data_IF_079485438467
#
_entry.id   IF_079485438467
#
_cell.length_a   1.000
_cell.length_b   1.000
_cell.length_c   1.000
_cell.angle_alpha   90.00
_cell.angle_beta   90.00
_cell.angle_gamma   90.00
#
_symmetry.space_group_name_H-M   'P 1'
#
loop_
_entity.id
_entity.type
_entity.pdbx_description
1 polymer ?
#
# COMPACT_ATOMS: atom_id res chain seq x y z
N UNK A 1 11.34 10.53 -19.81
CA UNK A 1 11.06 9.25 -18.72
C UNK A 1 9.76 8.95 -19.23
N UNK A 2 9.52 7.65 -18.97
CA UNK A 2 8.44 6.42 -18.81
C UNK A 2 7.08 7.12 -18.11
N UNK A 3 6.11 6.95 -18.95
CA UNK A 3 4.27 7.20 -18.32
C UNK A 3 3.55 6.08 -18.50
N UNK A 4 2.43 6.80 -17.53
CA UNK A 4 1.62 5.61 -17.36
C UNK A 4 0.61 5.72 -18.99
N UNK A 5 0.43 7.03 -19.64
CA UNK A 5 -0.11 6.86 -21.09
C UNK A 5 0.81 6.34 -21.84
N UNK A 6 2.26 6.66 -21.72
CA UNK A 6 3.07 5.65 -23.01
C UNK A 6 3.04 4.36 -23.02
N UNK A 7 2.67 3.80 -21.66
CA UNK A 7 2.77 2.29 -21.19
C UNK A 7 1.34 1.57 -21.92
N UNK A 8 1.78 0.25 -22.94
CA UNK A 8 1.06 -0.65 -23.56
C UNK A 8 0.30 -1.95 -22.66
N UNK A 9 0.91 -1.81 -21.49
CA UNK A 9 0.06 -2.65 -20.48
C UNK A 9 -1.13 -2.16 -19.76
N UNK A 10 -1.65 -2.84 -19.57
CA UNK A 10 -2.56 -3.01 -18.08
C UNK A 10 -2.15 -2.38 -17.26
N UNK A 11 -2.84 -1.14 -16.62
CA UNK A 11 -2.48 -0.55 -14.91
C UNK A 11 -1.94 -1.77 -13.92
N UNK A 12 -2.66 -2.25 -13.78
CA UNK A 12 -1.57 -4.15 -13.07
C UNK A 12 -2.32 -5.39 -13.68
N UNK A 13 -0.87 -5.98 -13.72
CA UNK A 13 -0.88 -7.22 -14.72
C UNK A 13 0.09 -8.32 -13.69
N UNK A 14 -0.08 -9.38 -13.50
CA UNK A 14 0.90 -10.18 -13.40
C UNK A 14 2.19 -10.73 -14.29
N UNK A 15 3.37 -10.57 -13.73
CA UNK A 15 4.28 -10.55 -14.56
C UNK A 15 4.54 -12.04 -14.86
N UNK A 16 4.84 -11.83 -16.40
CA UNK A 16 4.74 -13.37 -17.11
C UNK A 16 6.18 -14.38 -16.36
N UNK A 17 7.26 -13.81 -15.56
CA UNK A 17 8.44 -14.53 -15.27
C UNK A 17 8.37 -14.41 -13.65
N UNK A 18 7.89 -15.26 -12.53
CA UNK A 18 8.43 -15.36 -11.08
C UNK A 18 10.20 -15.22 -10.86
N UNK A 19 10.92 -15.29 -11.31
CA UNK A 19 12.43 -14.80 -11.52
C UNK A 19 12.87 -13.69 -11.40
N UNK A 20 11.98 -12.26 -12.16
CA UNK A 20 12.14 -11.64 -12.02
C UNK A 20 12.65 -10.62 -11.00
N UNK A 21 11.92 -11.07 -9.88
CA UNK A 21 12.13 -9.95 -8.48
C UNK A 21 11.76 -11.36 -7.60
N UNK A 22 12.72 -11.97 -6.66
CA UNK A 22 12.53 -12.65 -5.75
C UNK A 22 12.63 -12.13 -4.36
N UNK A 23 11.51 -12.48 -3.65
CA UNK A 23 11.42 -11.99 -2.12
C UNK A 23 12.33 -12.43 -1.54
N UNK A 24 12.85 -12.22 -0.01
CA UNK A 24 13.94 -13.40 0.50
C UNK A 24 13.07 -14.16 1.30
N UNK A 25 13.33 -15.27 1.56
CA UNK A 25 13.04 -16.39 2.33
C UNK A 25 12.95 -16.11 4.20
N UNK A 26 11.99 -15.95 4.40
CA UNK A 26 12.15 -15.74 6.44
C UNK A 26 11.22 -16.90 6.61
N UNK A 27 11.76 -17.61 7.43
CA UNK A 27 11.29 -18.91 8.04
C UNK A 27 9.89 -18.47 8.88
N UNK A 28 8.42 -19.04 8.61
CA UNK A 28 7.17 -19.03 9.45
C UNK A 28 6.81 -17.86 8.91
N UNK A 29 7.08 -16.91 7.86
CA UNK A 29 6.96 -16.13 7.17
C UNK A 29 6.07 -15.82 5.98
N UNK A 30 5.04 -14.51 5.53
CA UNK A 30 5.58 -14.62 4.34
C UNK A 30 6.19 -13.12 4.40
N UNK A 31 7.18 -12.89 2.93
CA UNK A 31 8.15 -11.86 2.47
C UNK A 31 7.27 -11.51 1.39
N UNK A 32 7.00 -9.67 1.57
CA UNK A 32 6.98 -8.81 -0.21
C UNK A 32 8.02 -8.17 -0.47
N UNK A 33 8.39 -8.34 -1.48
CA UNK A 33 9.79 -7.57 -2.23
C UNK A 33 8.75 -6.81 -2.81
N UNK A 34 9.15 -5.65 -3.08
CA UNK A 34 8.81 -4.46 -3.87
C UNK A 34 9.72 -3.50 -4.44
N UNK A 35 10.05 -3.72 -5.62
CA UNK A 35 10.42 -2.76 -6.50
C UNK A 35 9.59 -1.60 -7.15
N UNK A 36 10.22 -0.15 -6.93
CA UNK A 36 9.57 0.64 -7.24
C UNK A 36 10.50 1.63 -7.85
N UNK A 37 9.73 2.39 -8.57
CA UNK A 37 10.63 3.55 -9.82
C UNK A 37 9.71 4.72 -9.79
N UNK A 38 10.13 5.55 -9.81
CA UNK A 38 9.40 7.10 -10.41
C UNK A 38 9.13 6.99 -12.04
N UNK A 39 7.84 7.75 -12.51
CA UNK A 39 7.28 8.31 -13.85
C UNK A 39 7.71 9.52 -13.97
N UNK A 40 7.71 10.14 -15.03
CA UNK A 40 6.86 10.77 -15.83
C UNK A 40 5.72 11.75 -14.49
N UNK A 41 6.03 12.94 -14.24
CA UNK A 41 4.95 13.86 -13.07
C UNK A 41 5.13 13.37 -11.98
N UNK A 42 3.86 13.19 -11.06
CA UNK A 42 3.56 12.47 -9.93
C UNK A 42 2.97 10.34 -10.12
N UNK A 43 3.33 9.77 -11.43
CA UNK A 43 3.27 8.69 -11.24
C UNK A 43 4.63 7.45 -11.15
N UNK A 44 3.67 6.56 -10.79
CA UNK A 44 5.11 5.76 -10.13
C UNK A 44 4.60 4.35 -10.76
N UNK A 45 5.28 3.32 -10.62
CA UNK A 45 4.93 1.84 -11.01
C UNK A 45 5.74 0.64 -9.96
N UNK A 46 5.57 0.01 -9.63
CA UNK A 46 6.23 -1.07 -8.36
C UNK A 46 5.74 -2.46 -9.17
N UNK A 47 6.68 -3.45 -8.91
CA UNK A 47 6.98 -4.49 -9.50
C UNK A 47 6.63 -5.55 -7.69
N UNK A 48 5.75 -6.28 -7.39
CA UNK A 48 6.01 -6.85 -6.38
C UNK A 48 5.73 -8.40 -6.47
N UNK A 49 6.35 -8.42 -5.72
CA UNK A 49 7.01 -10.02 -5.41
C UNK A 49 6.49 -10.56 -3.93
N UNK A 50 5.28 -11.58 -4.10
CA UNK A 50 4.36 -12.16 -3.13
C UNK A 50 5.58 -13.45 -3.08
N UNK A 51 6.32 -13.41 -1.92
CA UNK A 51 7.58 -14.72 -1.65
C UNK A 51 7.11 -15.63 -1.70
N UNK A 52 5.71 -16.50 -1.20
CA UNK A 52 5.90 -17.88 -0.42
C UNK A 52 5.48 -18.56 -2.24
N UNK A 53 5.12 -17.58 -2.84
CA UNK A 53 4.54 -18.30 -4.30
C UNK A 53 5.39 -17.76 -5.51
N UNK A 54 6.71 -16.90 -5.09
CA UNK A 54 6.80 -16.14 -5.95
C UNK A 54 6.42 -15.65 -7.08
N UNK A 55 4.74 -15.34 -6.98
CA UNK A 55 4.18 -14.45 -7.40
C UNK A 55 4.15 -13.27 -7.86
N UNK A 56 4.44 -12.44 -9.31
CA UNK A 56 5.00 -11.03 -8.85
C UNK A 56 3.99 -10.42 -10.04
N UNK A 57 3.75 -9.29 -9.38
CA UNK A 57 2.32 -7.95 -9.43
C UNK A 57 3.38 -7.13 -10.45
N UNK A 58 2.74 -6.46 -11.62
CA UNK A 58 3.20 -4.78 -11.71
C UNK A 58 1.85 -3.81 -11.51
N UNK A 59 2.04 -3.08 -11.00
CA UNK A 59 0.92 -2.26 -10.48
C UNK A 59 1.23 -0.72 -11.28
N UNK A 60 0.32 0.32 -11.17
CA UNK A 60 0.97 1.61 -11.06
C UNK A 60 0.17 2.54 -10.27
N UNK A 61 1.01 3.76 -10.17
CA UNK A 61 -0.20 4.70 -9.36
C UNK A 61 0.29 5.82 -9.62
N UNK A 62 -0.97 6.86 -9.11
CA UNK A 62 -0.92 8.15 -9.56
C UNK A 62 -1.29 9.09 -8.48
N UNK A 63 -0.81 10.27 -8.36
CA UNK A 63 -1.12 11.24 -7.10
C UNK A 63 -2.36 12.02 -7.45
N UNK A 64 -3.19 12.10 -8.62
CA UNK A 64 -4.55 12.64 -9.06
C UNK A 64 -4.53 13.69 -8.79
N UNK A 65 -5.46 14.96 -9.24
CA UNK A 65 -5.41 16.14 -9.64
C UNK A 65 -5.09 17.17 -8.18
N UNK A 66 -5.13 16.55 -6.74
CA UNK A 66 -4.69 17.34 -6.01
C UNK A 66 -3.52 17.31 -5.84
N UNK A 67 -2.36 16.47 -6.22
CA UNK A 67 -1.09 16.76 -6.23
C UNK A 67 -0.72 16.88 -8.06
N UNK A 68 -1.15 17.29 -8.51
CA UNK A 68 -0.73 17.44 -9.73
C UNK A 68 -0.55 16.02 -10.82
N UNK A 69 -0.90 15.03 -10.01
CA UNK A 69 -1.00 13.67 -11.17
C UNK A 69 -2.02 14.16 -11.68
N UNK A 70 -1.90 13.02 -12.85
CA UNK A 70 -2.70 12.65 -14.57
C UNK A 70 -4.61 11.86 -14.27
N UNK A 71 -4.29 11.52 -12.63
CA UNK A 71 -5.63 10.76 -12.18
C UNK A 71 -5.93 9.33 -13.14
N UNK A 72 -4.76 8.89 -13.72
CA UNK A 72 -4.92 7.34 -14.21
C UNK A 72 -4.72 6.43 -13.69
N UNK A 73 -4.55 6.26 -12.16
CA UNK A 73 -4.30 4.96 -11.84
C UNK A 73 -4.54 5.68 -9.53
N UNK A 74 -4.85 5.04 -8.97
CA UNK A 74 -4.81 5.06 -7.31
C UNK A 74 -3.69 5.61 -7.27
N UNK A 75 -3.99 6.21 -5.94
CA UNK A 75 -3.05 7.18 -4.70
C UNK A 75 -2.70 6.56 -4.09
N UNK A 76 -1.23 6.27 -3.30
CA UNK A 76 -0.65 5.68 -2.60
C UNK A 76 -1.58 5.16 -1.39
N UNK A 77 -2.09 5.85 -1.00
CA UNK A 77 -3.10 5.68 0.48
C UNK A 77 -4.49 4.77 0.12
N UNK A 78 -4.45 4.50 -1.36
CA UNK A 78 -5.61 4.54 -1.73
C UNK A 78 -5.29 2.36 -1.87
N UNK A 79 -4.23 2.62 -2.22
CA UNK A 79 -3.32 0.56 -2.40
C UNK A 79 -3.54 0.49 -0.73
N UNK A 80 -2.52 1.18 0.14
CA UNK A 80 -2.86 0.62 1.38
C UNK A 80 -3.89 0.31 1.98
N UNK A 81 -5.50 1.39 1.66
CA UNK A 81 -6.67 1.18 2.01
C UNK A 81 -6.91 -0.70 1.48
N UNK A 82 -6.59 -0.32 0.49
CA UNK A 82 -7.22 -1.71 -0.50
C UNK A 82 -6.56 -3.01 -0.04
N UNK A 83 -5.42 -2.69 0.72
CA UNK A 83 -4.80 -4.03 1.30
C UNK A 83 -5.22 -4.34 2.45
N UNK A 84 -5.53 -3.20 3.49
CA UNK A 84 -6.31 -3.94 4.31
C UNK A 84 -7.29 -4.00 4.36
N UNK A 85 -8.25 -3.59 3.74
CA UNK A 85 -10.25 -4.00 3.63
C UNK A 85 -9.83 -5.95 2.94
N UNK A 86 -8.87 -6.12 1.96
CA UNK A 86 -8.30 -7.71 1.50
C UNK A 86 -8.38 -8.50 2.71
N UNK A 87 -7.63 -7.83 3.23
CA UNK A 87 -6.80 -8.65 4.58
C UNK A 87 -7.82 -9.09 5.51
N UNK A 88 -9.01 -8.20 5.82
CA UNK A 88 -9.62 -8.00 6.66
C UNK A 88 -10.97 -9.13 6.27
N UNK A 89 -11.24 -9.21 4.96
CA UNK A 89 -12.24 -9.76 4.54
C UNK A 89 -11.33 -11.38 4.03
N UNK A 90 -10.58 -11.74 4.21
CA UNK A 90 -9.76 -12.95 3.85
C UNK A 90 -9.56 -13.54 5.41
N UNK A 91 -9.57 -12.52 6.21
CA UNK A 91 -9.20 -13.46 7.90
C UNK A 91 -11.01 -13.31 8.02
N UNK A 92 -11.80 -12.75 8.13
CA UNK A 92 -12.64 -13.01 8.30
C UNK A 92 -13.46 -14.01 7.70
N UNK A 93 -13.38 -14.83 6.88
CA UNK A 93 -13.84 -15.57 5.49
C UNK A 93 -13.25 -17.29 5.89
N UNK A 94 -11.63 -17.09 6.83
CA UNK A 94 -11.47 -17.75 7.43
C UNK A 94 -12.24 -18.46 8.26
N UNK A 95 -11.93 -17.44 9.55
CA UNK A 95 -12.67 -17.59 10.59
C UNK A 95 -14.04 -17.60 10.68
N UNK A 96 -14.69 -17.58 9.99
CA UNK A 96 -16.25 -17.91 9.79
C UNK A 96 -16.20 -19.27 9.05
N UNK A 97 -15.37 -19.87 8.19
CA UNK A 97 -15.45 -21.07 7.48
C UNK A 97 -14.69 -22.46 8.52
N UNK A 98 -13.85 -21.82 9.13
CA UNK A 98 -13.55 -22.97 10.51
C UNK A 98 -14.52 -23.25 11.61
N UNK A 99 -15.90 -22.15 11.71
CA UNK A 99 -16.44 -22.39 12.59
C UNK A 99 -17.39 -23.13 11.97
N UNK A 100 -17.73 -22.77 10.56
CA UNK A 100 -18.85 -23.88 10.31
C UNK A 100 -19.60 -22.56 9.67
N UNK A 101 -19.90 -21.37 9.86
CA UNK A 101 -20.85 -20.35 9.39
C UNK A 101 -20.63 -20.07 8.29
N UNK A 102 -22.47 -19.96 7.50
CA UNK A 102 -22.43 -19.37 6.32
C UNK A 102 -22.93 -18.09 6.40
N UNK A 103 -21.91 -16.88 5.55
CA UNK A 103 -21.58 -15.66 5.58
C UNK A 103 -22.27 -15.82 3.99
N UNK A 104 -23.45 -15.10 4.21
CA UNK A 104 -24.31 -14.70 2.74
C UNK A 104 -24.25 -13.18 2.15
N UNK A 105 -23.34 -12.60 2.94
CA UNK A 105 -23.13 -11.45 2.70
C UNK A 105 -21.85 -10.61 3.56
N UNK A 106 -20.69 -10.00 3.01
CA UNK A 106 -19.88 -9.29 3.74
C UNK A 106 -19.98 -8.12 2.75
N UNK A 107 -19.65 -7.25 3.79
CA UNK A 107 -18.94 -5.84 3.41
C UNK A 107 -17.94 -5.33 4.44
N UNK A 108 -16.47 -4.98 4.36
CA UNK A 108 -15.92 -3.91 5.17
C UNK A 108 -15.34 -3.19 4.65
N UNK A 109 -15.76 -1.80 5.51
CA UNK A 109 -15.25 -0.70 5.11
C UNK A 109 -14.35 -0.24 5.99
N UNK A 110 -13.24 0.09 5.90
CA UNK A 110 -12.30 0.86 6.54
C UNK A 110 -11.85 2.82 6.43
N UNK A 111 -11.74 3.01 7.15
CA UNK A 111 -11.60 4.71 7.40
C UNK A 111 -10.01 4.79 8.14
N UNK A 112 -9.30 5.59 6.66
CA UNK A 112 -8.03 6.19 7.45
C UNK A 112 -8.30 7.34 7.12
N UNK A 113 -7.36 7.77 8.77
CA UNK A 113 -7.21 9.53 8.95
C UNK A 113 -5.61 9.73 9.01
N UNK A 114 -5.04 10.66 8.37
CA UNK A 114 -3.38 10.93 8.03
C UNK A 114 -3.25 12.76 8.53
N UNK A 115 -2.41 12.47 8.77
CA UNK A 115 -2.22 14.09 9.44
C UNK A 115 -0.74 14.49 8.79
N UNK A 116 -0.22 15.92 8.48
CA UNK A 116 0.85 16.48 8.40
C UNK A 116 0.85 17.53 9.01
N UNK A 117 1.87 17.92 9.57
CA UNK A 117 2.15 19.20 10.25
C UNK A 117 3.45 20.05 10.11
N UNK A 118 4.08 20.70 9.66
CA UNK A 118 5.47 21.48 10.15
C UNK A 118 5.39 22.02 8.74
N UNK A 119 6.69 22.33 8.29
CA UNK A 119 7.32 23.35 7.56
C UNK A 119 8.29 22.45 6.11
N UNK A 120 8.24 22.36 4.94
CA UNK A 120 8.89 21.31 3.82
C UNK A 120 10.21 21.80 3.82
N UNK A 121 10.26 23.99 3.93
CA UNK A 121 10.82 24.48 3.67
C UNK A 121 12.24 24.93 4.85
N UNK A 122 11.51 24.43 6.06
CA UNK A 122 12.34 24.61 7.84
C UNK A 122 12.38 23.07 7.97
N UNK A 123 12.19 22.43 6.99
CA UNK A 123 12.09 20.95 7.27
C UNK A 123 11.48 19.94 8.84
N UNK A 124 10.87 20.80 9.30
CA UNK A 124 10.05 20.52 10.12
C UNK A 124 9.28 19.79 10.36
N UNK A 125 8.35 19.26 8.73
CA UNK A 125 7.20 18.75 8.21
C UNK A 125 7.43 17.15 9.26
N UNK A 126 6.02 16.92 9.42
CA UNK A 126 6.30 15.33 9.77
C UNK A 126 4.69 14.53 9.19
N UNK A 127 4.82 13.45 8.85
CA UNK A 127 3.72 12.76 8.23
C UNK A 127 3.01 11.77 9.80
N UNK A 128 2.14 11.48 10.19
CA UNK A 128 1.37 10.69 11.04
C UNK A 128 0.33 9.90 10.56
N UNK A 129 -0.23 8.76 11.29
CA UNK A 129 -1.60 8.34 10.88
C UNK A 129 -2.56 8.40 11.92
N UNK A 130 -3.58 8.29 12.27
CA UNK A 130 -4.75 8.30 13.17
C UNK A 130 -5.43 6.84 13.59
N UNK A 131 -5.99 6.89 14.48
CA UNK A 131 -6.55 5.53 14.36
C UNK A 131 -7.66 4.79 13.39
N UNK A 132 -7.58 3.99 13.36
CA UNK A 132 -8.33 3.17 11.83
C UNK A 132 -9.40 2.76 12.54
N UNK A 133 -10.42 3.07 11.65
CA UNK A 133 -11.63 2.53 11.55
C UNK A 133 -12.51 1.44 11.03
N UNK A 134 -13.10 0.20 11.13
CA UNK A 134 -13.03 -0.85 10.72
C UNK A 134 -14.74 -1.10 10.86
N UNK A 135 -15.27 -0.98 10.10
CA UNK A 135 -17.03 -1.47 9.82
C UNK A 135 -17.23 -2.73 9.46
N UNK A 136 -17.57 -3.79 9.69
CA UNK A 136 -18.19 -5.49 9.41
C UNK A 136 -19.75 -5.35 9.00
N UNK A 137 -19.93 -5.13 7.93
CA UNK A 137 -21.50 -5.81 7.90
C UNK A 137 -21.84 -6.75 7.37
N UNK A 138 -22.57 -7.66 8.00
CA UNK A 138 -22.89 -8.87 7.40
C UNK A 138 -24.22 -9.85 7.45
N UNK A 139 -24.53 -10.04 6.79
CA UNK A 139 -25.86 -10.92 6.57
C UNK A 139 -25.29 -12.55 6.65
N UNK A 140 -25.41 -12.92 7.90
CA UNK A 140 -25.34 -15.05 8.28
C UNK A 140 -26.42 -15.33 9.08
N UNK A 141 -26.23 -16.74 9.40
CA UNK A 141 -27.15 -17.16 10.36
C UNK A 141 -26.35 -17.00 11.64
N UNK A 142 -26.05 -16.08 12.34
CA UNK A 142 -25.31 -16.22 13.23
C UNK A 142 -26.01 -14.89 13.88
N UNK A 143 -25.38 -15.17 15.74
CA UNK A 143 -25.95 -13.83 16.55
C UNK A 143 -24.99 -13.07 16.84
N UNK A 144 -24.78 -11.40 16.88
CA UNK A 144 -24.33 -10.65 16.89
C UNK A 144 -22.96 -10.43 17.85
N UNK A 145 -22.76 -11.66 19.03
CA UNK A 145 -21.62 -11.63 19.58
C UNK A 145 -20.97 -12.61 18.74
N UNK A 146 -21.00 -13.85 18.05
CA UNK A 146 -20.02 -14.27 16.95
C UNK A 146 -19.57 -13.50 16.26
N UNK A 147 -20.66 -12.93 14.97
CA UNK A 147 -19.66 -11.89 14.50
C UNK A 147 -19.24 -10.93 14.94
N UNK A 148 -19.00 -10.12 15.89
CA UNK A 148 -18.57 -9.65 16.89
C UNK A 148 -16.93 -10.14 17.23
N UNK A 149 -17.10 -11.37 17.37
CA UNK A 149 -16.02 -12.45 17.86
C UNK A 149 -15.63 -12.45 16.38
N UNK A 150 -15.89 -12.47 15.11
CA UNK A 150 -15.38 -12.83 14.01
C UNK A 150 -14.24 -11.78 13.45
N UNK A 151 -14.88 -10.79 13.71
CA UNK A 151 -14.59 -9.35 13.08
C UNK A 151 -13.47 -8.65 14.33
N UNK A 152 -13.82 -9.08 15.89
CA UNK A 152 -12.10 -8.84 16.58
C UNK A 152 -11.21 -10.36 15.63
N UNK A 153 -11.34 -10.79 15.63
CA UNK A 153 -10.36 -12.35 14.93
C UNK A 153 -9.99 -11.68 13.64
N UNK A 154 -10.60 -11.48 13.02
CA UNK A 154 -9.94 -10.47 11.36
C UNK A 154 -9.25 -8.98 11.78
N UNK A 155 -9.40 -8.95 12.75
CA UNK A 155 -8.49 -7.86 12.60
C UNK A 155 -7.04 -8.10 13.38
N UNK A 156 -7.17 -9.34 14.44
CA UNK A 156 -6.19 -9.84 15.33
C UNK A 156 -5.16 -10.36 14.31
N UNK A 157 -5.89 -11.34 13.21
CA UNK A 157 -5.63 -12.17 12.98
C UNK A 157 -4.70 -11.72 11.24
N UNK A 158 -4.84 -10.77 10.80
CA UNK A 158 -5.28 -9.66 9.95
C UNK A 158 -3.01 -9.74 9.60
N UNK A 159 -2.33 -10.16 8.67
CA UNK A 159 -1.05 -9.78 8.42
C UNK A 159 -1.11 -8.43 8.20
N UNK A 160 -1.97 -7.65 7.71
CA UNK A 160 -2.14 -6.22 6.93
C UNK A 160 -2.07 -5.41 8.04
N UNK A 161 -2.93 -5.75 9.24
CA UNK A 161 -3.17 -4.75 10.30
C UNK A 161 -1.87 -5.09 11.07
N UNK A 162 -1.08 -6.44 11.16
CA UNK A 162 -0.12 -6.58 12.59
C UNK A 162 0.99 -4.99 11.72
N UNK A 163 0.44 -4.70 10.49
CA UNK A 163 1.31 -3.34 10.57
C UNK A 163 1.54 -2.02 10.95
N UNK A 164 0.03 -1.58 11.52
CA UNK A 164 -0.21 -0.74 12.17
C UNK A 164 -0.26 -1.10 13.98
N UNK A 165 0.19 -2.03 14.36
CA UNK A 165 -0.35 -3.14 16.30
C UNK A 165 1.41 -2.45 16.68
N UNK A 166 2.01 -2.61 16.20
CA UNK A 166 3.52 -2.13 17.22
C UNK A 166 4.08 -0.92 16.62
N UNK A 167 4.99 -0.20 17.20
CA UNK A 167 5.62 0.99 16.98
C UNK A 167 6.97 -0.03 16.15
N UNK A 168 7.43 0.30 14.76
CA UNK A 168 8.32 -0.38 14.37
C UNK A 168 8.77 1.02 13.65
N UNK A 169 10.68 1.19 13.48
CA UNK A 169 10.94 1.77 12.90
C UNK A 169 11.63 1.35 11.63
N UNK A 170 11.38 1.70 10.49
CA UNK A 170 12.07 1.11 8.95
C UNK A 170 13.50 1.75 9.30
N UNK A 171 14.17 1.03 8.26
CA UNK A 171 15.43 1.19 8.10
C UNK A 171 15.86 0.84 6.78
N UNK A 172 16.76 1.87 6.39
CA UNK A 172 17.15 2.65 5.35
C UNK A 172 18.63 1.76 4.94
N UNK A 173 18.67 1.98 3.36
CA UNK A 173 20.32 2.07 2.71
C UNK A 173 20.15 3.01 1.51
N UNK A 174 21.45 3.66 1.11
CA UNK A 174 20.97 4.74 0.57
C UNK A 174 22.59 4.52 -0.51
N UNK A 175 22.01 4.14 -2.09
CA UNK A 175 23.07 4.40 -3.52
C UNK A 175 22.72 5.77 -3.73
N UNK A 176 23.99 6.24 -3.91
CA UNK A 176 23.97 7.61 -4.58
C UNK A 176 25.39 7.36 -6.17
N UNK A 177 24.35 7.34 -7.01
CA UNK A 177 25.24 7.35 -8.12
C UNK A 177 26.18 5.97 -8.53
N UNK A 178 25.40 4.96 -8.22
CA UNK A 178 25.56 3.28 -7.94
C UNK A 178 26.45 3.14 -6.26
N UNK A 179 27.25 4.07 -6.13
CA UNK A 179 28.34 3.78 -4.92
C UNK A 179 26.95 3.69 -3.54
N UNK A 180 27.47 2.72 -2.74
CA UNK A 180 26.76 2.90 -1.27
C UNK A 180 27.26 3.75 -0.43
N UNK A 181 25.98 4.45 0.16
CA UNK A 181 26.77 5.74 1.47
C UNK A 181 25.76 5.73 2.72
N UNK A 182 26.70 5.93 3.48
CA UNK A 182 26.25 5.58 4.90
C UNK A 182 24.68 6.40 5.40
N UNK A 183 23.95 6.15 5.45
CA UNK A 183 22.67 6.85 6.32
C UNK A 183 23.00 7.14 7.43
N UNK A 184 22.41 9.04 7.41
CA UNK A 184 22.33 9.66 8.40
C UNK A 184 21.19 10.26 8.79
N UNK A 185 20.54 10.25 10.46
CA UNK A 185 19.43 10.58 10.58
C UNK A 185 17.94 9.80 10.26
N UNK A 186 18.44 9.01 10.07
CA UNK A 186 17.80 7.46 9.27
C UNK A 186 18.15 6.23 10.10
N UNK A 187 17.29 4.99 10.48
CA UNK A 187 17.93 3.86 10.90
C UNK A 187 18.59 3.08 9.94
N UNK A 188 19.92 2.62 9.62
CA UNK A 188 20.81 1.67 8.65
C UNK A 188 19.75 0.65 8.66
N UNK A 189 19.81 -0.07 7.35
CA UNK A 189 19.58 -1.27 6.84
C UNK A 189 20.97 -2.33 7.20
N UNK A 190 20.21 -3.41 7.79
CA UNK A 190 21.21 -4.71 8.36
C UNK A 190 20.88 -5.44 6.73
N UNK A 191 19.75 -5.09 5.91
CA UNK A 191 19.79 -6.59 5.24
C UNK A 191 21.05 -6.26 3.92
N UNK A 192 20.94 -7.40 3.01
CA UNK A 192 21.51 -7.87 2.19
C UNK A 192 21.35 -6.93 0.75
N UNK A 193 22.72 -6.52 0.57
CA UNK A 193 22.53 -5.31 -0.27
C UNK A 193 22.05 -6.16 -1.85
N UNK A 194 21.07 -5.32 -2.22
CA UNK A 194 20.02 -5.50 -3.51
C UNK A 194 20.58 -4.74 -4.62
N UNK A 195 21.08 -4.94 -5.68
CA UNK A 195 20.77 -4.54 -7.23
C UNK A 195 19.90 -3.51 -7.62
N UNK A 196 20.10 -2.39 -8.03
CA UNK A 196 19.48 -1.84 -8.27
C UNK A 196 18.33 -1.98 -9.48
N UNK A 197 16.62 -1.83 -9.07
CA UNK A 197 15.46 -2.39 -10.37
C UNK A 197 15.48 -1.79 -11.37
N UNK A 198 16.79 -0.72 -11.77
CA UNK A 198 15.94 -0.52 -12.65
C UNK A 198 16.52 -1.42 -14.25
N UNK A 199 17.05 -2.31 -14.74
CA UNK A 199 16.69 -3.25 -15.70
C UNK A 199 15.59 -4.34 -15.58
N UNK A 200 15.13 -4.71 -14.29
CA UNK A 200 13.93 -5.28 -13.99
C UNK A 200 12.50 -4.91 -14.79
N UNK A 201 12.40 -3.77 -14.49
CA UNK A 201 11.14 -2.55 -15.47
C UNK A 201 11.22 -2.92 -16.75
N UNK A 202 12.37 -3.03 -17.35
CA UNK A 202 12.27 -3.10 -18.77
C UNK A 202 12.25 -4.33 -19.15
N UNK A 203 12.12 -5.18 -18.45
CA UNK A 203 11.75 -6.80 -19.10
C UNK A 203 10.53 -7.48 -18.45
N UNK A 204 10.31 -6.80 -17.42
CA UNK A 204 8.92 -7.00 -17.08
C UNK A 204 7.39 -7.00 -18.01
N UNK A 205 7.27 -7.95 -18.71
CA UNK A 205 5.76 -7.75 -19.40
C UNK A 205 4.55 -8.58 -18.52
N UNK A 206 3.25 -8.26 -19.31
CA UNK A 206 2.31 -8.84 -18.84
C UNK A 206 2.04 -10.52 -18.99
N UNK A 207 1.76 -11.72 -18.28
CA UNK A 207 1.87 -13.12 -18.64
C UNK A 207 0.96 -13.29 -19.21
N UNK A 208 0.71 -14.38 -20.01
CA UNK A 208 -0.43 -15.27 -20.94
C UNK A 208 -1.23 -15.82 -20.00
N UNK A 209 -1.20 -15.59 -18.65
CA UNK A 209 -2.48 -16.76 -18.30
C UNK A 209 -4.05 -16.30 -18.05
N UNK A 210 -4.42 -17.11 -18.87
CA UNK A 210 -6.00 -16.38 -19.16
C UNK A 210 -6.90 -16.95 -17.74
N UNK A 211 -6.08 -17.37 -16.51
CA UNK A 211 -6.62 -17.60 -15.08
C UNK A 211 -6.76 -15.99 -14.49
N UNK A 212 -5.96 -14.80 -15.42
CA UNK A 212 -5.93 -13.11 -14.45
C UNK A 212 -7.32 -12.48 -14.74
N UNK A 213 -7.97 -12.02 -13.71
CA UNK A 213 -9.19 -11.31 -13.98
C UNK A 213 -8.60 -10.31 -14.86
N UNK A 214 -10.04 -10.40 -15.96
CA UNK A 214 -10.03 -8.54 -17.07
C UNK A 214 -10.06 -7.39 -15.64
N UNK A 215 -9.91 -6.37 -16.01
CA UNK A 215 -9.81 -5.01 -15.41
C UNK A 215 -9.85 -5.37 -13.97
N UNK A 216 -9.02 -5.73 -13.38
CA UNK A 216 -8.39 -5.27 -11.92
C UNK A 216 -7.97 -4.36 -11.04
N UNK A 217 -8.02 -3.35 -12.15
CA UNK A 217 -8.23 -1.89 -12.16
C UNK A 217 -8.92 -1.17 -12.89
N UNK A 218 -9.78 -0.04 -12.22
CA UNK A 218 -11.04 1.09 -13.12
C UNK A 218 -11.27 2.09 -11.97
N UNK A 219 -10.91 3.10 -12.77
CA UNK A 219 -11.59 4.46 -12.65
C UNK A 219 -13.12 4.19 -12.61
N UNK A 220 -14.01 4.83 -11.83
CA UNK A 220 -15.18 5.03 -11.97
C UNK A 220 -15.63 6.33 -12.17
N UNK A 221 -16.95 6.52 -12.99
CA UNK A 221 -17.12 7.64 -13.59
C UNK A 221 -17.83 8.55 -11.93
N UNK A 222 -18.60 7.67 -11.84
CA UNK A 222 -19.49 7.81 -10.41
C UNK A 222 -18.58 8.32 -8.69
N UNK A 223 -18.85 9.33 -8.42
CA UNK A 223 -18.37 9.82 -7.46
C UNK A 223 -19.45 9.98 -6.21
N UNK A 224 -20.51 9.12 -6.71
CA UNK A 224 -21.69 9.72 -5.55
C UNK A 224 -21.58 8.57 -4.50
N UNK A 225 -21.19 7.67 -4.01
CA UNK A 225 -20.93 7.71 -2.79
C UNK A 225 -19.94 6.32 -2.45
N UNK A 226 -19.62 6.37 -1.84
CA UNK A 226 -18.60 5.03 -0.86
C UNK A 226 -19.23 4.86 0.54
N UNK A 227 -20.10 4.60 0.51
CA UNK A 227 -20.73 4.09 2.13
C UNK A 227 -21.69 5.52 2.33
N UNK A 228 -22.44 5.40 1.80
CA UNK A 228 -23.76 6.38 1.54
C UNK A 228 -23.43 8.00 2.01
N UNK A 229 -22.27 8.09 2.19
CA UNK A 229 -22.06 9.90 2.28
C UNK A 229 -21.30 10.27 0.55
N UNK A 230 -22.10 11.26 0.24
CA UNK A 230 -21.84 11.78 -0.84
C UNK A 230 -20.57 12.34 -1.08
N UNK A 231 -19.45 12.10 -1.87
CA UNK A 231 -18.04 12.71 -2.25
C UNK A 231 -18.64 13.63 -2.77
N UNK A 232 -17.96 15.34 -2.16
CA UNK A 232 -18.16 16.38 -3.18
C UNK A 232 -17.38 16.01 -4.71
N UNK A 233 -17.18 17.42 -5.07
CA UNK A 233 -16.41 17.75 -6.15
C UNK A 233 -14.85 17.21 -5.78
N UNK A 234 -14.18 16.82 -7.04
CA UNK A 234 -13.11 16.53 -6.84
C UNK A 234 -12.34 17.67 -6.88
N UNK A 235 -11.05 17.87 -5.79
CA UNK A 235 -10.34 19.22 -5.90
C UNK A 235 -9.22 18.95 -6.24
N UNK A 236 -8.49 20.19 -7.12
CA UNK A 236 -7.34 20.44 -7.73
C UNK A 236 -6.63 21.55 -6.53
N UNK A 237 -5.39 20.96 -5.84
CA UNK A 237 -4.99 22.24 -5.20
C UNK A 237 -3.64 22.08 -5.95
N UNK A 238 -3.73 23.58 -6.83
CA UNK A 238 -2.42 24.28 -6.97
C UNK A 238 -1.46 23.90 -5.81
N UNK A 239 -0.04 23.97 -5.90
CA UNK A 239 0.80 24.50 -5.02
C UNK A 239 0.71 23.90 -3.84
N UNK A 240 0.05 22.66 -3.48
CA UNK A 240 -0.07 22.37 -1.87
C UNK A 240 1.28 22.00 -1.58
N UNK A 241 1.80 22.39 -0.44
CA UNK A 241 3.15 22.31 -0.07
C UNK A 241 4.01 23.88 0.33
N UNK A 242 4.01 25.13 -0.21
CA UNK A 242 4.64 26.33 -0.56
C UNK A 242 4.35 27.10 0.91
N UNK A 243 3.23 26.78 1.72
CA UNK A 243 2.90 27.74 2.64
C UNK A 243 4.11 27.51 3.73
N UNK A 244 4.03 28.76 4.73
CA UNK A 244 5.49 28.40 5.22
C UNK A 244 5.04 27.66 6.45
N UNK A 245 3.99 27.34 7.49
CA UNK A 245 3.75 26.26 8.09
C UNK A 245 1.92 25.14 7.21
N UNK A 246 1.96 24.51 7.39
CA UNK A 246 0.95 23.79 7.22
C UNK A 246 0.41 22.58 8.47
N UNK A 247 -0.60 22.37 8.30
CA UNK A 247 -1.37 21.40 9.05
C UNK A 247 -2.55 20.82 8.02
N UNK A 248 -2.44 19.35 7.63
CA UNK A 248 -3.38 18.86 7.06
C UNK A 248 -3.84 17.88 6.89
N UNK A 249 -4.99 17.28 7.12
CA UNK A 249 -5.45 16.28 7.10
C UNK A 249 -6.03 15.49 6.22
N UNK A 250 -5.92 14.27 6.16
CA UNK A 250 -6.23 12.99 4.76
C UNK A 250 -7.40 12.37 5.64
N UNK A 251 -8.45 11.84 4.42
CA UNK A 251 -9.38 11.03 4.68
C UNK A 251 -9.27 9.99 4.03
N UNK A 252 -9.12 8.72 3.81
CA UNK A 252 -9.30 7.82 2.85
C UNK A 252 -9.70 6.52 3.24
N UNK A 253 -11.09 6.15 2.10
CA UNK A 253 -11.93 5.16 2.52
C UNK A 253 -11.49 4.57 1.67
N UNK A 254 -11.79 3.01 1.83
CA UNK A 254 -11.47 1.87 1.25
C UNK A 254 -13.14 0.62 1.71
N UNK A 255 -13.76 0.51 0.74
CA UNK A 255 -15.40 -0.30 0.81
C UNK A 255 -14.97 -1.63 0.03
N UNK A 256 -14.76 -2.48 0.92
CA UNK A 256 -14.67 -3.81 -0.33
C UNK A 256 -16.22 -5.07 0.52
N UNK A 257 -15.97 -5.98 -0.87
CA UNK A 257 -17.32 -6.71 -0.85
C UNK A 257 -16.82 -8.29 -1.17
N UNK A 258 -17.37 -9.34 -0.83
CA UNK A 258 -17.25 -10.38 -1.46
C UNK A 258 -17.86 -10.43 -2.80
N UNK A 259 -17.68 -10.99 -3.80
CA UNK A 259 -18.20 -11.55 -5.33
C UNK A 259 -18.51 -12.80 -5.14
N UNK A 260 -19.51 -13.18 -6.05
CA UNK A 260 -19.44 -14.66 -6.12
C UNK A 260 -18.84 -15.48 -6.21
N UNK A 261 -17.61 -15.15 -7.19
CA UNK A 261 -16.47 -15.78 -7.53
C UNK A 261 -15.43 -16.22 -6.59
N UNK A 262 -15.56 -15.51 -5.29
CA UNK A 262 -14.62 -15.49 -4.40
C UNK A 262 -13.61 -14.44 -4.52
N UNK A 263 -13.77 -13.54 -5.55
CA UNK A 263 -12.61 -12.21 -5.72
C UNK A 263 -13.33 -11.50 -4.95
N UNK A 264 -12.41 -10.55 -3.98
CA UNK A 264 -12.90 -9.13 -3.33
C UNK A 264 -12.95 -7.88 -4.31
N UNK A 265 -14.17 -6.85 -4.64
CA UNK A 265 -14.10 -5.88 -5.09
C UNK A 265 -14.18 -5.33 -4.04
N UNK A 266 -13.00 -4.68 -4.01
CA UNK A 266 -12.69 -3.27 -3.33
C UNK A 266 -12.42 -1.74 -4.18
N UNK A 267 -12.87 -0.98 -3.41
CA UNK A 267 -13.59 0.81 -4.12
C UNK A 267 -12.61 1.52 -2.79
N UNK A 268 -11.74 2.35 -3.23
CA UNK A 268 -11.08 3.36 -2.85
C UNK A 268 -11.17 4.70 -3.25
N UNK A 269 -11.37 5.96 -2.22
CA UNK A 269 -11.80 6.95 -2.70
C UNK A 269 -10.70 8.05 -1.70
N UNK A 270 -10.31 9.15 -1.63
CA UNK A 270 -9.74 10.10 -0.66
C UNK A 270 -11.10 11.06 -0.45
N UNK A 271 -11.52 11.03 0.42
CA UNK A 271 -12.83 12.30 0.98
C UNK A 271 -12.12 13.37 1.36
N UNK A 272 -11.12 13.47 2.06
CA UNK A 272 -10.78 14.64 2.25
C UNK A 272 -9.02 14.57 2.01
N UNK A 273 -8.35 15.23 0.66
CA UNK A 273 -9.41 16.20 -0.48
C UNK A 273 -10.30 14.78 -0.95
N UNK A 274 -11.16 15.79 -1.84
CA UNK A 274 -12.17 14.75 -2.44
C UNK A 274 -11.12 14.48 -3.57
N UNK A 275 -10.74 13.31 -4.21
CA UNK A 275 -10.20 12.58 -4.95
C UNK A 275 -11.53 11.80 -5.79
N UNK A 276 -10.92 11.03 -7.00
CA UNK A 276 -11.61 9.68 -7.96
C UNK A 276 -11.80 8.39 -6.72
N UNK A 277 -12.31 8.01 -7.21
CA UNK A 277 -12.85 7.04 -6.77
C UNK A 277 -12.02 5.16 -7.94
N UNK A 278 -11.58 4.21 -7.49
CA UNK A 278 -10.76 3.25 -8.28
C UNK A 278 -11.64 2.51 -7.27
N UNK A 279 -11.84 1.07 -8.56
CA UNK A 279 -12.24 -0.06 -7.76
C UNK A 279 -10.84 -1.01 -8.46
N UNK A 280 -10.62 -1.83 -7.10
CA UNK A 280 -9.64 -2.83 -7.25
C UNK A 280 -10.13 -4.78 -7.37
N UNK A 281 -9.91 -5.35 -8.02
CA UNK A 281 -9.90 -6.92 -7.73
C UNK A 281 -8.39 -7.08 -6.87
N UNK A 282 -9.43 -8.02 -5.74
CA UNK A 282 -8.40 -8.66 -5.12
C UNK A 282 -8.89 -10.46 -5.14
N UNK A 283 -7.61 -11.40 -4.95
CA UNK A 283 -8.05 -12.99 -4.64
C UNK A 283 -7.16 -13.07 -3.52
N UNK A 284 -7.11 -13.95 -3.11
CA UNK A 284 -5.96 -14.99 -1.56
C UNK A 284 -4.99 -15.64 -2.96
N UNK A 285 -4.11 -15.73 -2.26
CA UNK A 285 -2.80 -16.37 -3.02
C UNK A 285 -3.49 -17.81 -2.81
N UNK A 286 -2.64 -18.67 -3.66
CA UNK A 286 -2.58 -20.41 -3.55
C UNK A 286 -2.26 -20.71 -2.36
N UNK A 287 -1.38 -20.08 -1.61
CA UNK A 287 -1.14 -20.36 0.10
C UNK A 287 -2.29 -20.47 1.12
N UNK A 288 -3.12 -19.32 0.60
CA UNK A 288 -4.13 -19.15 1.67
C UNK A 288 -5.86 -19.51 0.49
N UNK A 289 -5.72 -20.52 -0.15
CA UNK A 289 -6.90 -21.16 -1.25
C UNK A 289 -7.45 -20.39 -2.19
N UNK A 290 -6.69 -19.21 -2.46
CA UNK A 290 -7.05 -18.52 -3.68
C UNK A 290 -6.53 -18.74 -4.83
N UNK A 291 -6.88 -17.99 -5.78
CA UNK A 291 -6.47 -18.65 -7.28
C UNK A 291 -5.51 -17.43 -7.87
N UNK A 292 -4.80 -16.57 -6.56
CA UNK A 292 -4.10 -15.64 -7.88
C UNK A 292 -4.61 -14.87 -9.04
N UNK A 293 -5.95 -14.41 -8.92
CA UNK A 293 -6.50 -14.05 -10.25
C UNK A 293 -6.26 -12.71 -10.05
N UNK A 294 -5.87 -11.91 -9.48
CA UNK A 294 -5.61 -10.44 -8.59
C UNK A 294 -4.55 -10.11 -7.59
N UNK A 295 -3.91 -9.05 -7.46
CA UNK A 295 -3.54 -9.21 -6.04
C UNK A 295 -3.84 -9.23 -5.11
N UNK A 296 -3.13 -9.85 -4.29
CA UNK A 296 -3.39 -9.85 -2.63
C UNK A 296 -3.27 -9.21 -1.92
N UNK A 297 -4.48 -9.01 -0.84
CA UNK A 297 -4.49 -7.36 -0.31
C UNK A 297 -3.19 -7.58 0.78
N UNK A 298 -1.92 -8.19 0.56
CA UNK A 298 -0.74 -8.06 0.78
C UNK A 298 0.36 -7.67 -0.15
N UNK A 299 -0.29 -7.90 -1.40
CA UNK A 299 0.53 -6.96 -2.83
C UNK A 299 0.19 -5.53 -2.63
N UNK A 300 -0.57 -5.42 -2.54
CA UNK A 300 -1.76 -3.65 -2.56
C UNK A 300 -0.94 -3.10 -1.23
N UNK A 301 -1.30 -3.66 -0.20
CA UNK A 301 0.00 -3.02 1.40
C UNK A 301 0.69 -2.61 0.92
N UNK A 302 2.16 -3.45 0.37
CA UNK A 302 3.53 -3.23 -0.27
C UNK A 302 3.61 -2.48 -0.64
N UNK A 303 2.82 -2.17 -1.98
CA UNK A 303 2.86 -1.49 -3.29
C UNK A 303 2.44 0.23 -2.93
N UNK A 304 0.86 0.23 -2.12
CA UNK A 304 0.90 1.31 -1.48
C UNK A 304 2.39 2.29 -0.38
N UNK A 305 2.57 1.19 0.42
CA UNK A 305 3.69 1.61 1.01
C UNK A 305 5.14 2.23 0.36
N UNK A 306 5.76 1.94 -1.02
CA UNK A 306 6.22 2.22 -1.91
C UNK A 306 6.23 3.39 -2.57
N UNK A 307 4.96 3.13 -2.84
CA UNK A 307 4.44 4.83 -3.44
C UNK A 307 4.41 5.71 -2.48
N UNK A 308 3.95 5.78 -1.54
CA UNK A 308 3.79 6.46 -0.37
C UNK A 308 5.00 7.32 0.01
N UNK A 309 6.04 6.38 -0.05
CA UNK A 309 7.59 7.08 0.12
C UNK A 309 8.02 7.54 -0.69
N UNK A 310 8.41 7.13 -2.01
CA UNK A 310 8.32 7.96 -3.32
C UNK A 310 7.88 8.89 -3.63
N UNK A 311 6.55 9.24 -3.26
CA UNK A 311 5.82 10.69 -3.18
C UNK A 311 6.72 11.82 -2.45
N UNK A 312 6.89 11.61 -1.41
CA UNK A 312 6.99 12.05 -0.10
C UNK A 312 8.94 12.55 -0.58
N UNK A 313 9.25 11.15 -1.38
CA UNK A 313 10.81 11.78 -1.83
C UNK A 313 10.74 12.98 -2.66
N UNK A 314 10.41 12.34 -3.99
CA UNK A 314 10.20 13.49 -5.33
C UNK A 314 9.46 14.65 -4.35
N UNK A 315 8.68 14.40 -3.89
CA UNK A 315 8.10 15.95 -3.53
C UNK A 315 8.71 17.09 -3.02
N UNK A 316 9.88 16.66 -1.82
CA UNK A 316 10.47 17.05 -1.10
C UNK A 316 11.64 17.82 -2.55
N UNK A 317 11.98 16.25 -2.83
CA UNK A 317 13.21 16.94 -3.96
C UNK A 317 12.72 18.11 -5.00
N UNK A 318 11.19 18.22 -5.34
CA UNK A 318 11.01 19.50 -6.28
C UNK A 318 10.71 20.77 -5.10
N UNK A 319 10.26 20.82 -4.09
CA UNK A 319 10.56 22.04 -2.75
C UNK A 319 11.37 22.60 -2.90
N UNK A 320 12.35 21.46 -2.60
CA UNK A 320 14.18 21.86 -2.46
C UNK A 320 14.71 22.15 -3.51
N UNK A 321 14.13 22.46 -4.63
CA UNK A 321 14.75 22.17 -6.09
C UNK A 321 16.12 21.14 -6.50
N UNK A 322 16.10 20.14 -5.55
CA UNK A 322 16.99 19.06 -6.06
C UNK A 322 17.47 18.43 -7.25
N UNK A 323 18.03 18.41 -7.54
CA UNK A 323 18.32 17.70 -9.30
C UNK A 323 18.63 16.18 -9.07
N UNK A 324 17.39 15.66 -8.92
CA UNK A 324 16.91 14.34 -8.94
C UNK A 324 16.82 13.62 -10.50
N UNK A 325 17.31 12.83 -11.16
CA UNK A 325 17.28 12.55 -12.33
C UNK A 325 16.86 11.29 -12.24
N UNK A 326 16.83 10.05 -11.20
CA UNK A 326 16.06 9.05 -11.15
C UNK A 326 15.80 8.77 -9.74
N UNK A 327 14.94 8.31 -9.33
CA UNK A 327 14.91 7.86 -8.33
C UNK A 327 14.31 6.43 -7.88
N UNK A 328 15.09 5.40 -7.36
CA UNK A 328 14.21 3.89 -6.93
C UNK A 328 14.54 3.25 -5.72
N UNK A 329 13.44 2.29 -5.14
CA UNK A 329 14.20 1.48 -4.06
C UNK A 329 13.47 -0.01 -4.29
N UNK A 330 14.37 -0.50 -3.43
CA UNK A 330 13.76 -2.05 -3.43
C UNK A 330 12.87 -1.89 -1.95
N UNK A 331 11.89 -2.77 -1.51
CA UNK A 331 11.56 -2.65 -0.35
C UNK A 331 10.92 -4.47 0.38
N UNK A 332 11.65 -4.55 1.19
CA UNK A 332 10.95 -5.77 2.35
C UNK A 332 10.24 -5.40 3.18
N UNK A 333 9.07 -6.72 3.25
CA UNK A 333 8.32 -6.84 4.14
C UNK A 333 7.99 -7.70 5.05
N UNK A 334 7.86 -8.22 5.97
CA UNK A 334 7.76 -9.65 6.36
C UNK A 334 6.37 -9.41 7.64
N UNK A 335 5.25 -10.66 7.18
CA UNK A 335 4.46 -10.68 8.07
C UNK A 335 4.22 -11.92 8.27
N UNK A 336 3.77 -12.06 9.72
CA UNK A 336 3.11 -13.48 10.20
C UNK A 336 2.43 -14.22 9.21
N UNK A 337 2.41 -15.51 9.22
CA UNK A 337 1.20 -16.19 8.60
C UNK A 337 -0.33 -16.20 8.45
N UNK A 338 -1.25 -15.72 7.41
CA UNK A 338 -2.53 -15.69 7.88
C UNK A 338 -2.88 -16.98 8.89
N UNK A 339 -4.62 -16.65 8.99
CA UNK A 339 -5.38 -17.74 10.16
C UNK A 339 -5.78 -19.33 8.94
N UNK A 340 -5.99 -18.75 7.80
CA UNK A 340 -5.66 -19.89 7.04
C UNK A 340 -4.47 -21.11 6.79
N UNK A 341 -3.61 -20.87 7.23
CA UNK A 341 -2.31 -21.09 7.18
C UNK A 341 -1.86 -21.59 8.43
N UNK A 342 -1.70 -20.83 9.57
CA UNK A 342 -1.54 -20.73 10.80
C UNK A 342 -2.63 -21.51 11.83
N UNK A 343 -3.50 -21.38 11.59
CA UNK A 343 -4.99 -21.75 12.23
C UNK A 343 -4.41 -22.06 13.66
N UNK A 344 -3.62 -20.13 14.06
CA UNK A 344 -3.73 -20.14 15.72
C UNK A 344 -4.29 -18.73 15.55
N UNK A 345 -5.66 -18.50 16.50
CA UNK A 345 -5.94 -16.89 16.87
C UNK A 345 -4.93 -16.04 17.41
N UNK A 346 -3.59 -16.17 17.37
CA UNK A 346 -2.79 -15.28 17.57
C UNK A 346 -2.52 -13.89 16.82
N UNK A 347 -2.12 -12.98 17.62
CA UNK A 347 -1.98 -11.75 16.95
C UNK A 347 -1.05 -11.53 15.77
N UNK A 348 -1.14 -11.27 14.69
CA UNK A 348 -0.71 -11.37 13.75
C UNK A 348 1.01 -10.12 13.80
N UNK A 349 1.88 -10.49 13.23
CA UNK A 349 3.07 -9.70 13.68
C UNK A 349 3.69 -9.49 12.57
N UNK A 350 4.13 -7.93 12.59
CA UNK A 350 5.14 -7.96 11.33
C UNK A 350 6.62 -7.45 11.80
N UNK A 351 7.65 -7.07 10.76
CA UNK A 351 9.22 -6.53 10.70
C UNK A 351 8.88 -5.35 10.65
N UNK A 352 10.15 -4.55 10.95
CA UNK A 352 10.14 -3.32 10.71
C UNK A 352 10.57 -3.59 8.69
N UNK A 353 9.99 -2.42 8.13
CA UNK A 353 9.75 -2.15 6.85
C UNK A 353 11.78 -2.30 6.27
N UNK A 354 12.08 -3.11 5.89
CA UNK A 354 13.55 -2.51 5.39
C UNK A 354 13.54 -1.84 3.94
N UNK A 355 14.25 -0.42 3.40
CA UNK A 355 14.33 0.22 2.52
C UNK A 355 15.43 0.45 1.63
N UNK A 356 16.12 -0.47 0.58
CA UNK A 356 17.30 -0.11 -0.22
C UNK A 356 16.84 1.45 -1.00
N UNK A 357 17.39 2.69 -1.00
CA UNK A 357 17.16 3.13 -2.32
C UNK A 357 18.13 3.81 -3.24
N UNK A 358 18.05 3.79 -4.29
CA UNK A 358 18.87 4.06 -5.22
C UNK A 358 18.65 5.30 -6.05
N UNK A 359 20.06 6.45 -5.86
CA UNK A 359 19.51 8.05 -6.55
C UNK A 359 20.23 8.12 -7.53
N UNK A 360 19.99 8.75 -8.43
CA UNK A 360 20.88 9.42 -9.65
C UNK A 360 20.33 10.81 -9.44
N UNK A 361 21.94 11.28 -9.00
CA UNK A 361 21.87 12.69 -8.51
C UNK A 361 22.84 13.66 -8.53
N UNK A 362 23.31 14.79 -9.11
CA UNK A 362 24.43 15.66 -8.96
C UNK A 362 24.24 16.59 -7.61
N UNK A 363 23.18 16.33 -6.67
CA UNK A 363 23.45 16.53 -5.17
C UNK A 363 24.66 16.33 -4.21
N UNK A 364 25.02 17.51 -3.35
CA UNK A 364 25.91 16.91 -2.06
C UNK A 364 25.25 15.58 -1.53
N UNK A 365 26.18 15.14 -1.13
CA UNK A 365 25.84 13.91 -0.24
C UNK A 365 25.00 14.34 1.27
N UNK A 366 25.63 15.43 1.87
CA UNK A 366 24.18 16.17 2.97
C UNK A 366 23.18 16.39 2.03
N UNK A 367 22.90 17.09 0.79
CA UNK A 367 21.36 16.84 0.27
C UNK A 367 21.10 15.94 0.01
N UNK A 368 21.88 14.78 -0.48
CA UNK A 368 20.72 13.52 -1.04
C UNK A 368 20.42 12.89 0.69
N UNK A 369 21.30 12.81 1.83
CA UNK A 369 20.91 12.42 3.26
C UNK A 369 19.84 13.28 3.46
N UNK A 370 19.71 14.16 3.42
CA UNK A 370 18.46 15.50 3.76
C UNK A 370 17.13 14.56 3.12
N UNK A 371 17.50 14.49 1.63
CA UNK A 371 16.26 14.04 0.92
C UNK A 371 15.65 12.13 1.42
N UNK A 372 16.66 11.86 1.81
CA UNK A 372 16.22 10.32 2.66
C UNK A 372 15.33 10.53 3.84
N UNK A 373 16.30 11.46 4.90
CA UNK A 373 15.60 11.80 5.78
C UNK A 373 14.08 12.57 5.35
N UNK A 374 14.08 13.63 4.70
CA UNK A 374 12.70 14.09 4.42
C UNK A 374 11.56 13.47 4.32
N UNK A 375 11.93 12.55 3.05
CA UNK A 375 11.33 11.43 2.70
C UNK A 375 10.67 10.43 3.75
N UNK A 376 11.18 10.29 4.63
CA UNK A 376 10.96 9.28 5.55
C UNK A 376 9.87 10.27 6.65
N UNK A 377 10.57 11.11 7.02
CA UNK A 377 9.44 12.01 7.83
C UNK A 377 8.41 12.23 7.72
N UNK A 378 8.41 12.42 6.51
CA UNK A 378 7.34 12.64 5.60
C UNK A 378 6.04 11.99 5.10
N UNK A 379 6.36 10.75 4.52
CA UNK A 379 5.63 9.36 3.96
C UNK A 379 4.46 9.40 5.05
N UNK A 380 3.56 8.91 5.38
CA UNK A 380 2.18 9.04 6.04
C UNK A 380 2.42 7.83 6.54
N UNK A 381 2.83 6.16 5.56
CA UNK A 381 2.68 5.01 5.78
C UNK A 381 4.02 4.44 6.58
N UNK A 382 5.00 5.40 6.28
CA UNK A 382 6.36 4.98 7.24
C UNK A 382 5.71 5.65 8.77
N UNK A 383 5.40 6.97 8.69
CA UNK A 383 4.68 7.05 10.17
C UNK A 383 3.83 6.24 10.62
N UNK A 384 3.07 5.53 9.83
CA UNK A 384 1.65 4.91 10.59
C UNK A 384 2.69 3.98 11.25
N UNK A 385 3.92 2.89 10.94
CA UNK A 385 5.20 2.00 11.00
C UNK A 385 5.47 2.43 12.28
N UNK A 386 5.79 3.68 12.64
CA UNK A 386 6.51 4.00 13.33
C UNK A 386 5.92 4.16 15.23
N UNK A 387 4.52 4.38 14.55
CA UNK A 387 3.56 4.73 15.69
C UNK A 387 2.52 3.46 15.89
N UNK A 388 2.21 3.00 17.08
CA UNK A 388 0.99 2.18 17.45
C UNK A 388 -0.31 2.69 17.26
N UNK A 389 -0.81 2.01 15.97
CA UNK A 389 -2.07 2.30 16.15
C UNK A 389 -3.04 1.47 16.31
N UNK A 390 -4.51 1.20 17.46
CA UNK A 390 -5.26 1.06 17.48
C UNK A 390 -6.76 1.21 16.48
N UNK A 391 -6.88 0.14 15.64
CA UNK A 391 -7.38 -0.42 15.29
C UNK A 391 -8.67 -0.61 15.74
N UNK A 392 -9.85 0.52 15.65
CA UNK A 392 -11.61 0.57 16.40
C UNK A 392 -12.67 -0.44 15.63
N UNK A 393 -13.34 -1.12 16.05
CA UNK A 393 -13.85 -2.09 15.30
C UNK A 393 -15.30 -1.71 15.90
N UNK A 394 -16.03 -2.14 14.48
CA UNK A 394 -17.80 -1.88 14.54
C UNK A 394 -18.15 -2.98 13.70
N UNK A 395 -19.31 -3.73 14.49
CA UNK A 395 -20.32 -4.76 13.16
C UNK A 395 -21.47 -4.23 13.44
N UNK A 396 -22.00 -4.33 12.30
CA UNK A 396 -22.94 -4.41 12.10
C UNK A 396 -23.72 -6.05 11.49
N UNK A 397 -24.70 -5.99 11.84
CA UNK A 397 -25.71 -7.35 11.14
C UNK A 397 -26.76 -6.84 10.27
N UNK A 398 -26.74 -7.16 9.51
CA UNK A 398 -27.50 -6.80 7.79
C UNK A 398 -28.52 -7.57 7.13
#
# INVERSE_FOLDING_TARGET
MDSIEASEFPLVFKADQQSLLQAPEVDGRISVRTATRALAGMQKEAIVCYGHEGSVWRTVCDEGPWLNGTDLAPFPLGFFSAGLVASYLSEYLSHAKHQGLVIRQLQVMVDNHYSMEGSLLKETMTGSALPVHVTFSVNADADINQLNQLSYLAVATSPADAYLREAQRSTFSLNRNSEQVKVAEVLASAGAAVEDPETLFNKTIPSKSELIAEDILEKLEAVESLGGDKLGAIKSAGNVGLSENQKRQLHVRGVGKLRSDGMKEVRVACFTPVGSVFQLLSDDSILCGGQERAPSGLVYLAAGLSYCFMTQLGRYAQVAKQELQSYRIVQDAHFSLPYAISAKQEPATSSAVDTQVFLQTRESLENTQRLLRMGEQTCYLHAACRTAIKTRIQTAKI
#
